data_IF_871777096815
#
_entry.id   IF_871777096815
#
_cell.length_a   1.000
_cell.length_b   1.000
_cell.length_c   1.000
_cell.angle_alpha   90.00
_cell.angle_beta   90.00
_cell.angle_gamma   90.00
#
_symmetry.space_group_name_H-M   'P 1'
#
loop_
_entity.id
_entity.type
_entity.pdbx_description
1 polymer ?
#
# COMPACT_ATOMS: atom_id res chain seq x y z
N UNK A 1 -11.99 -51.06 38.06
CA UNK A 1 -13.00 -50.51 36.51
C UNK A 1 -13.73 -49.55 36.95
N UNK A 2 -13.23 -48.34 36.64
CA UNK A 2 -14.09 -47.08 36.47
C UNK A 2 -13.49 -45.53 36.70
N UNK A 3 -12.79 -45.32 35.14
CA UNK A 3 -12.09 -44.13 35.34
C UNK A 3 -13.55 -43.39 34.63
N UNK A 4 -14.08 -42.77 35.40
CA UNK A 4 -14.23 -41.26 35.57
C UNK A 4 -13.99 -40.28 34.48
N UNK A 5 -14.56 -39.97 32.97
CA UNK A 5 -14.12 -39.24 32.37
C UNK A 5 -15.07 -37.94 32.54
N UNK A 6 -14.21 -36.75 32.33
CA UNK A 6 -14.70 -35.34 32.66
C UNK A 6 -15.66 -34.30 31.76
N UNK A 7 -16.64 -34.25 32.87
CA UNK A 7 -17.93 -33.40 31.41
C UNK A 7 -17.24 -31.95 30.76
N UNK A 8 -17.93 -31.73 29.70
CA UNK A 8 -17.66 -30.87 28.24
C UNK A 8 -16.79 -29.29 28.93
N UNK A 9 -15.68 -29.14 28.39
CA UNK A 9 -15.19 -27.91 27.81
C UNK A 9 -15.59 -27.62 26.91
N UNK A 10 -16.42 -26.98 26.41
CA UNK A 10 -16.73 -26.29 25.44
C UNK A 10 -15.74 -24.82 25.04
N UNK A 11 -14.63 -24.73 24.24
CA UNK A 11 -13.64 -24.15 23.95
C UNK A 11 -13.86 -22.69 23.50
N UNK A 12 -13.26 -21.74 24.07
CA UNK A 12 -13.87 -20.51 23.74
C UNK A 12 -13.56 -19.62 22.52
N UNK A 13 -12.97 -20.86 21.64
CA UNK A 13 -12.33 -20.51 20.54
C UNK A 13 -13.52 -20.07 19.50
N UNK A 14 -14.32 -20.59 19.50
CA UNK A 14 -15.85 -20.63 18.48
C UNK A 14 -16.23 -19.34 18.53
N UNK A 15 -16.33 -18.89 19.31
CA UNK A 15 -16.97 -17.51 19.68
C UNK A 15 -16.66 -16.12 19.05
N UNK A 16 -15.01 -16.24 19.04
CA UNK A 16 -13.82 -15.48 18.31
C UNK A 16 -14.33 -15.18 16.44
N UNK A 17 -14.83 -16.38 16.13
CA UNK A 17 -14.90 -16.27 14.88
C UNK A 17 -15.95 -16.05 14.13
N UNK A 18 -17.41 -15.66 14.85
CA UNK A 18 -18.58 -15.02 14.38
C UNK A 18 -18.12 -13.82 14.51
N UNK A 19 -17.21 -12.84 14.96
CA UNK A 19 -17.21 -11.19 14.88
C UNK A 19 -15.90 -11.33 13.68
N UNK A 20 -15.09 -11.64 13.44
CA UNK A 20 -14.16 -12.02 12.24
C UNK A 20 -14.36 -12.18 10.98
N UNK A 21 -15.41 -12.73 10.78
CA UNK A 21 -16.11 -12.35 9.39
C UNK A 21 -17.13 -11.73 8.92
N UNK A 22 -17.79 -10.60 10.25
CA UNK A 22 -17.94 -9.79 9.69
C UNK A 22 -16.85 -8.41 9.40
N UNK A 23 -16.06 -8.30 9.94
CA UNK A 23 -14.87 -7.60 10.13
C UNK A 23 -14.20 -7.94 8.61
N UNK A 24 -13.97 -9.39 8.04
CA UNK A 24 -13.94 -9.72 7.29
C UNK A 24 -14.17 -9.25 5.51
N UNK A 25 -15.25 -9.51 5.89
CA UNK A 25 -16.25 -8.89 4.56
C UNK A 25 -16.38 -7.12 4.79
N UNK A 26 -16.66 -6.89 5.62
CA UNK A 26 -16.35 -5.03 5.71
C UNK A 26 -15.14 -4.66 5.47
N UNK A 27 -13.78 -5.30 5.72
CA UNK A 27 -12.79 -4.82 5.96
C UNK A 27 -12.05 -5.06 3.91
N UNK A 28 -12.69 -6.11 3.17
CA UNK A 28 -12.65 -6.54 2.18
C UNK A 28 -13.35 -5.69 1.36
N UNK A 29 -14.97 -5.07 1.54
CA UNK A 29 -16.04 -3.91 1.26
C UNK A 29 -14.75 -2.98 1.17
N UNK A 30 -14.04 -2.27 2.19
CA UNK A 30 -13.62 -1.26 2.44
C UNK A 30 -12.05 -1.00 1.27
N UNK A 31 -11.31 -2.60 1.42
CA UNK A 31 -10.42 -2.69 0.41
C UNK A 31 -10.36 -1.98 -0.40
N UNK A 32 -11.82 -2.91 -0.99
CA UNK A 32 -12.38 -3.08 -2.80
C UNK A 32 -12.93 -1.40 -2.76
N UNK A 33 -13.58 -0.87 -2.10
CA UNK A 33 -13.65 0.61 -2.24
C UNK A 33 -12.85 1.84 -2.66
N UNK A 34 -11.70 1.63 -1.07
CA UNK A 34 -10.51 2.20 -1.37
C UNK A 34 -9.93 1.62 -2.79
N UNK A 35 -9.49 0.55 -3.07
CA UNK A 35 -8.53 0.08 -4.60
C UNK A 35 -9.60 0.26 -5.94
N UNK A 36 -10.95 1.14 -5.63
CA UNK A 36 -11.78 1.24 -6.89
C UNK A 36 -11.86 2.89 -6.79
N UNK A 37 -11.49 3.55 -5.73
CA UNK A 37 -12.11 4.97 -5.37
C UNK A 37 -10.45 5.71 -6.09
N UNK A 38 -9.21 4.78 -5.65
CA UNK A 38 -7.58 5.38 -5.85
C UNK A 38 -7.74 4.82 -7.82
N UNK A 39 -8.33 4.40 -8.77
CA UNK A 39 -8.35 4.00 -9.71
C UNK A 39 -9.40 4.71 -11.08
N UNK A 40 -8.39 5.20 -12.08
CA UNK A 40 -9.23 5.80 -13.56
C UNK A 40 -10.68 5.14 -13.78
N UNK A 41 -10.48 3.69 -14.14
CA UNK A 41 -12.07 3.30 -14.26
C UNK A 41 -13.38 3.84 -13.38
N UNK A 42 -13.29 4.33 -12.28
CA UNK A 42 -14.41 4.87 -11.30
C UNK A 42 -14.82 6.24 -12.13
N UNK A 43 -13.88 6.80 -12.75
CA UNK A 43 -14.26 7.99 -14.11
C UNK A 43 -14.84 7.75 -14.78
N UNK A 44 -14.45 6.69 -15.73
CA UNK A 44 -15.16 6.43 -16.89
C UNK A 44 -16.58 6.06 -16.55
N UNK A 45 -16.56 4.91 -15.57
CA UNK A 45 -18.20 4.13 -14.55
C UNK A 45 -18.93 5.37 -14.96
N UNK A 46 -18.15 6.72 -13.61
CA UNK A 46 -19.04 7.80 -13.82
C UNK A 46 -19.46 8.54 -14.62
N UNK A 47 -18.91 8.81 -15.69
CA UNK A 47 -19.12 9.54 -16.68
C UNK A 47 -20.43 8.86 -17.64
N UNK A 48 -19.94 7.74 -17.51
CA UNK A 48 -21.00 6.88 -18.87
C UNK A 48 -22.39 6.65 -17.50
N UNK A 49 -22.35 6.41 -16.24
CA UNK A 49 -23.53 6.56 -16.28
C UNK A 49 -24.41 8.26 -16.02
N UNK A 50 -23.57 9.26 -15.67
CA UNK A 50 -24.06 10.32 -16.05
C UNK A 50 -24.53 10.95 -17.16
N UNK A 51 -24.07 10.28 -18.16
CA UNK A 51 -24.05 10.58 -19.72
C UNK A 51 -25.56 9.61 -20.14
N UNK A 52 -25.80 8.42 -19.47
CA UNK A 52 -26.90 7.55 -20.03
C UNK A 52 -28.05 8.17 -19.09
N UNK A 53 -27.68 8.54 -18.01
CA UNK A 53 -28.83 9.31 -16.82
C UNK A 53 -29.62 10.55 -17.73
N UNK A 54 -28.44 11.77 -18.32
CA UNK A 54 -28.97 12.54 -18.89
C UNK A 54 -29.79 12.41 -19.88
N UNK A 55 -29.89 11.58 -20.88
CA UNK A 55 -29.91 11.29 -22.08
C UNK A 55 -31.42 10.33 -22.22
N UNK A 56 -31.43 9.42 -20.71
CA UNK A 56 -32.65 8.58 -20.58
C UNK A 56 -33.69 9.46 -19.77
N UNK A 57 -33.27 10.17 -18.52
CA UNK A 57 -34.09 10.25 -17.59
C UNK A 57 -35.00 11.99 -17.22
N UNK A 58 -34.11 13.02 -17.81
CA UNK A 58 -34.34 13.85 -17.64
C UNK A 58 -35.71 14.63 -17.92
N UNK A 59 -36.37 14.88 -17.92
CA UNK A 59 -37.81 15.14 -17.82
C UNK A 59 -38.07 16.32 -17.14
N UNK A 60 -37.34 16.68 -15.99
CA UNK A 60 -38.09 17.98 -14.92
C UNK A 60 -37.22 18.62 -14.01
N UNK A 61 -36.00 19.71 -14.36
CA UNK A 61 -35.08 20.22 -14.20
C UNK A 61 -35.16 20.78 -12.79
N UNK A 62 -33.76 21.02 -12.30
CA UNK A 62 -32.82 22.03 -12.15
C UNK A 62 -32.47 22.53 -10.25
N UNK A 63 -33.27 21.83 -8.84
CA UNK A 63 -33.15 22.08 -7.74
C UNK A 63 -32.84 20.96 -6.92
N UNK A 64 -33.68 19.91 -7.05
CA UNK A 64 -33.41 18.66 -6.50
C UNK A 64 -32.05 17.93 -6.67
N UNK A 65 -31.71 17.66 -7.83
CA UNK A 65 -30.41 17.07 -8.65
C UNK A 65 -29.38 17.53 -8.11
N UNK A 66 -29.24 18.85 -8.35
CA UNK A 66 -28.01 19.52 -7.81
C UNK A 66 -27.63 19.51 -6.36
N UNK A 67 -28.67 19.22 -5.42
CA UNK A 67 -28.53 18.90 -4.36
C UNK A 67 -28.20 17.59 -3.70
N UNK A 68 -29.18 16.14 -4.49
CA UNK A 68 -28.30 14.94 -4.34
C UNK A 68 -26.50 14.96 -4.81
N UNK A 69 -26.40 15.28 -6.19
CA UNK A 69 -25.37 15.38 -6.69
C UNK A 69 -24.24 16.29 -6.00
N UNK A 70 -24.16 17.11 -5.54
CA UNK A 70 -23.48 17.70 -4.43
C UNK A 70 -23.23 17.40 -3.42
N UNK A 71 -23.93 16.09 -2.92
CA UNK A 71 -24.23 15.40 -1.86
C UNK A 71 -23.12 14.17 -1.89
N UNK A 72 -23.79 13.52 -2.90
CA UNK A 72 -22.60 12.42 -3.54
C UNK A 72 -21.05 12.94 -3.68
N UNK A 73 -21.39 14.05 -4.46
CA UNK A 73 -20.04 14.38 -4.32
C UNK A 73 -18.45 14.78 -3.38
N UNK A 74 -19.42 15.12 -2.23
CA UNK A 74 -19.03 15.42 -1.26
C UNK A 74 -18.10 13.98 -0.40
N UNK A 75 -19.56 12.98 -0.83
CA UNK A 75 -19.27 11.42 -0.22
C UNK A 75 -17.77 11.35 -0.92
N UNK A 76 -17.78 11.32 -2.53
CA UNK A 76 -16.66 10.75 -3.42
C UNK A 76 -15.59 11.54 -2.89
N UNK A 77 -15.22 12.92 -2.83
CA UNK A 77 -14.00 13.75 -2.27
C UNK A 77 -13.95 12.92 -1.34
N UNK A 78 -14.18 12.45 0.03
CA UNK A 78 -13.91 12.06 0.92
C UNK A 78 -13.45 10.52 0.82
N UNK A 79 -14.33 9.45 0.20
CA UNK A 79 -13.62 8.30 -0.39
C UNK A 79 -12.57 8.68 -0.91
N UNK A 80 -12.15 9.47 -1.84
CA UNK A 80 -11.17 9.69 -3.00
C UNK A 80 -9.83 9.71 -1.23
N UNK A 81 -10.23 10.66 -1.05
CA UNK A 81 -9.13 11.66 -0.09
C UNK A 81 -8.68 10.57 0.71
N UNK A 82 -9.55 9.50 1.63
CA UNK A 82 -9.16 8.27 2.04
C UNK A 82 -8.35 6.93 1.37
N UNK A 83 -8.50 7.19 0.12
CA UNK A 83 -8.04 6.25 -0.94
C UNK A 83 -6.32 6.67 -1.15
N UNK A 84 -6.07 7.95 -1.47
CA UNK A 84 -4.85 8.78 -1.60
C UNK A 84 -4.20 8.76 -0.23
N UNK A 85 -5.13 8.62 1.08
CA UNK A 85 -4.13 8.44 2.33
C UNK A 85 -4.02 7.53 2.46
N UNK A 86 -4.42 6.39 2.00
CA UNK A 86 -4.18 4.78 1.76
C UNK A 86 -2.95 4.67 1.16
N UNK A 87 -3.04 4.73 0.24
CA UNK A 87 -1.96 4.77 -0.96
C UNK A 87 -0.58 5.44 -0.40
N UNK A 88 -0.54 6.61 -0.06
CA UNK A 88 0.37 7.72 0.61
C UNK A 88 1.16 7.23 1.61
N UNK A 89 0.59 6.11 2.82
CA UNK A 89 0.91 5.50 3.68
C UNK A 89 1.51 4.29 3.01
N UNK A 90 0.88 3.78 2.05
CA UNK A 90 1.94 2.50 1.17
C UNK A 90 3.27 2.64 0.50
N UNK A 91 3.20 3.97 -0.25
CA UNK A 91 4.10 4.55 -1.06
C UNK A 91 5.09 4.86 0.23
N UNK A 92 5.00 5.57 1.01
CA UNK A 92 6.10 6.18 2.54
C UNK A 92 6.67 4.94 2.69
N UNK A 93 6.05 3.87 3.35
CA UNK A 93 5.94 2.03 3.55
C UNK A 93 7.38 1.59 2.59
N UNK A 94 7.05 2.26 1.93
CA UNK A 94 7.75 1.66 0.66
C UNK A 94 9.13 2.22 0.16
N UNK A 95 9.12 3.60 1.04
CA UNK A 95 9.97 4.34 0.32
C UNK A 95 10.51 4.48 0.75
N UNK A 96 10.38 3.95 2.91
CA UNK A 96 11.42 3.39 3.78
C UNK A 96 12.06 2.00 3.15
N UNK A 97 11.26 1.46 3.30
CA UNK A 97 12.30 0.23 2.99
C UNK A 97 12.94 0.73 1.42
N UNK A 98 13.05 1.06 0.59
CA UNK A 98 13.59 1.01 -0.36
C UNK A 98 14.74 2.19 -0.13
N UNK A 99 14.91 2.95 1.24
CA UNK A 99 15.65 3.94 1.36
C UNK A 99 16.66 3.19 2.38
N UNK A 100 16.16 2.21 3.25
CA UNK A 100 17.65 1.43 4.09
C UNK A 100 18.27 0.74 2.95
N UNK A 101 17.51 -0.06 2.29
CA UNK A 101 18.05 -0.90 1.42
C UNK A 101 19.42 -0.25 0.33
N UNK A 102 19.46 1.67 -0.68
CA UNK A 102 19.88 1.98 -1.03
C UNK A 102 21.15 2.34 0.07
N UNK A 103 20.87 3.06 1.22
CA UNK A 103 21.72 3.16 2.02
C UNK A 103 22.75 2.25 2.52
N UNK A 104 22.65 0.77 2.71
CA UNK A 104 23.79 -0.11 3.10
C UNK A 104 24.21 -0.81 1.44
N UNK A 105 23.55 -0.21 0.42
CA UNK A 105 24.26 -0.53 -0.88
C UNK A 105 25.31 0.57 -1.12
N UNK A 106 25.16 1.93 -0.71
CA UNK A 106 25.90 3.17 -1.00
C UNK A 106 27.18 3.04 0.42
N UNK A 107 26.88 2.43 1.40
CA UNK A 107 27.86 2.13 2.14
C UNK A 107 28.96 0.66 1.73
N UNK A 108 28.08 -0.16 1.47
CA UNK A 108 29.33 -1.25 0.58
C UNK A 108 30.28 -0.37 -0.35
N UNK A 109 29.24 0.26 -1.56
CA UNK A 109 29.95 0.67 -2.72
C UNK A 109 31.11 1.53 -2.31
N UNK A 110 31.15 2.25 -0.85
CA UNK A 110 31.84 3.58 -0.58
C UNK A 110 32.70 2.21 0.04
N UNK A 111 32.93 1.43 0.90
CA UNK A 111 33.86 0.62 1.28
C UNK A 111 34.19 -0.48 0.38
N UNK A 112 33.99 -0.47 -0.86
CA UNK A 112 34.46 -1.38 -2.01
C UNK A 112 35.38 -0.73 -2.48
N UNK A 113 35.03 0.64 -2.44
CA UNK A 113 36.16 1.92 -3.40
C UNK A 113 37.01 2.25 -2.29
N UNK A 114 37.16 2.22 -1.23
CA UNK A 114 38.04 2.67 0.16
C UNK A 114 39.05 1.09 -0.45
N UNK A 115 38.81 0.06 -0.19
CA UNK A 115 39.15 -1.30 -0.41
C UNK A 115 40.05 -1.16 -1.11
N UNK A 116 39.77 -0.80 -2.72
CA UNK A 116 40.59 -0.85 -3.91
C UNK A 116 41.16 0.41 -3.98
N UNK A 117 40.79 1.03 -3.13
CA UNK A 117 42.13 2.23 -3.57
C UNK A 117 42.93 1.82 -2.47
N UNK A 118 42.96 1.26 -1.37
CA UNK A 118 44.25 1.16 -0.68
C UNK A 118 44.78 -0.31 -1.29
N UNK A 119 44.09 -0.96 -1.64
CA UNK A 119 45.02 -2.19 -2.82
C UNK A 119 45.71 -1.51 -4.01
N UNK A 120 45.14 -0.50 -4.37
CA UNK A 120 46.08 0.20 -5.36
C UNK A 120 46.89 0.72 -4.63
N UNK A 121 47.01 1.37 -3.67
CA UNK A 121 48.09 2.02 -3.35
C UNK A 121 49.22 1.23 -3.19
N UNK A 122 49.00 0.38 -2.39
CA UNK A 122 49.98 -1.02 -1.71
C UNK A 122 50.99 -1.72 -3.08
N UNK A 123 50.02 -1.74 -4.17
CA UNK A 123 50.19 -2.57 -5.31
C UNK A 123 51.57 -1.25 -5.95
N UNK A 124 50.87 0.06 -5.93
CA UNK A 124 51.82 1.32 -6.29
C UNK A 124 53.27 1.53 -5.65
N UNK A 125 53.30 1.38 -4.11
CA UNK A 125 53.96 1.09 -3.27
C UNK A 125 55.10 -0.06 -3.45
N UNK A 126 54.81 -0.89 -3.81
CA UNK A 126 55.24 -2.17 -4.21
C UNK A 126 56.18 -1.81 -5.81
N UNK A 127 55.36 -1.43 -6.72
CA UNK A 127 56.20 -1.76 -7.81
C UNK A 127 57.44 -0.62 -7.82
N UNK A 128 57.02 0.72 -7.28
CA UNK A 128 58.19 1.86 -7.01
C UNK A 128 59.21 1.04 -6.36
N UNK A 129 59.22 0.56 -5.52
CA UNK A 129 60.42 -0.07 -4.46
C UNK A 129 60.91 -1.21 -5.02
N UNK A 130 60.20 -2.27 -6.19
CA UNK A 130 60.51 -2.81 -7.26
C UNK A 130 61.57 -2.19 -8.43
N UNK A 131 61.19 -1.15 -8.69
CA UNK A 131 62.16 -0.51 -9.78
C UNK A 131 63.00 0.21 -9.34
N UNK A 132 63.24 0.49 -8.17
CA UNK A 132 64.40 1.10 -6.62
C UNK A 132 65.63 0.52 -6.81
N UNK A 133 65.19 -0.82 -6.39
CA UNK A 133 66.62 -1.76 -6.58
C UNK A 133 67.12 -2.44 -7.54
N UNK A 134 66.22 -2.55 -8.65
CA UNK A 134 67.20 -2.77 -9.76
C UNK A 134 68.33 -1.17 -10.46
#
# INVERSE_FOLDING_TARGET
MGVQHGTDRHHPAVVAHRKHRAEDVQLRIADGITRFAGSMPFVYVHAVVFAVWMLFFEASPWPTLTLVVSLEAIFLSTFVMIGQNRQAAFQQLKADHDFVEQELELKTNTDLTRAIHAMTQELHRRLIEDDAEQ
#
